data_IF_988738779224
#
_entry.id   IF_988738779224
#
_cell.length_a   1.000
_cell.length_b   1.000
_cell.length_c   1.000
_cell.angle_alpha   90.00
_cell.angle_beta   90.00
_cell.angle_gamma   90.00
#
_symmetry.space_group_name_H-M   'P 1'
#
loop_
_entity.id
_entity.type
_entity.pdbx_description
1 polymer ?
#
# COMPACT_ATOMS: atom_id res chain seq x y z
N UNK A 1 -44.82 31.14 11.05
CA UNK A 1 -44.54 30.69 12.87
C UNK A 1 -45.38 29.77 13.19
N UNK A 2 -44.76 28.65 13.87
CA UNK A 2 -43.55 28.93 15.05
C UNK A 2 -41.98 28.35 14.38
N UNK A 3 -41.22 28.56 14.66
CA UNK A 3 -40.43 28.48 15.78
C UNK A 3 -39.76 27.90 16.40
N UNK A 4 -38.16 27.37 16.44
CA UNK A 4 -37.18 26.47 16.88
C UNK A 4 -35.94 26.80 16.14
N UNK A 5 -34.77 27.20 17.14
CA UNK A 5 -33.56 27.91 17.46
C UNK A 5 -32.43 27.10 16.59
N UNK A 6 -31.51 28.19 16.13
CA UNK A 6 -30.17 28.14 15.59
C UNK A 6 -28.92 27.51 16.30
N UNK A 7 -28.59 26.31 15.29
CA UNK A 7 -26.86 25.93 15.89
C UNK A 7 -25.68 26.70 15.88
N UNK A 8 -24.92 26.35 17.00
CA UNK A 8 -24.05 27.43 16.91
C UNK A 8 -22.98 27.32 16.11
N UNK A 9 -22.14 28.55 15.76
CA UNK A 9 -20.95 28.49 15.00
C UNK A 9 -20.01 28.02 15.45
N UNK A 10 -19.01 27.43 14.61
CA UNK A 10 -17.99 26.92 14.83
C UNK A 10 -16.94 28.11 13.74
N UNK A 11 -16.55 29.08 13.81
CA UNK A 11 -15.27 29.67 13.35
C UNK A 11 -14.09 29.17 13.20
N UNK A 12 -13.40 28.58 12.03
CA UNK A 12 -12.30 28.00 11.71
C UNK A 12 -11.01 28.95 12.41
N UNK A 13 -9.64 28.15 13.17
CA UNK A 13 -8.51 29.22 13.56
C UNK A 13 -7.73 29.84 12.53
N UNK A 14 -8.03 31.17 12.60
CA UNK A 14 -6.88 32.13 11.67
C UNK A 14 -5.58 31.44 11.75
N UNK A 15 -4.73 31.69 10.87
CA UNK A 15 -3.18 31.43 11.04
C UNK A 15 -2.77 32.23 12.30
N UNK A 16 -1.79 31.23 12.99
CA UNK A 16 -1.12 32.02 14.36
C UNK A 16 -0.12 33.06 13.72
N UNK A 17 -0.04 34.07 14.26
CA UNK A 17 0.94 35.20 13.83
C UNK A 17 2.37 35.00 14.25
N UNK A 18 3.02 34.93 13.92
CA UNK A 18 4.52 34.66 13.54
C UNK A 18 5.26 35.86 14.45
N UNK A 19 4.23 36.70 14.55
CA UNK A 19 4.91 38.33 14.98
C UNK A 19 5.08 37.98 16.58
N UNK A 20 4.31 37.04 17.02
CA UNK A 20 4.32 36.78 18.85
C UNK A 20 5.41 36.55 19.39
N UNK A 21 6.34 35.52 18.37
CA UNK A 21 7.60 34.97 18.93
C UNK A 21 8.97 36.29 19.41
N UNK A 22 8.79 37.54 18.79
CA UNK A 22 9.64 38.62 19.05
C UNK A 22 9.96 39.32 20.29
N UNK A 23 8.53 39.06 21.09
CA UNK A 23 8.42 40.03 22.58
C UNK A 23 7.87 39.16 23.35
N UNK A 24 8.94 38.40 24.70
CA UNK A 24 8.12 38.71 25.80
C UNK A 24 9.57 39.01 26.86
N UNK A 25 9.13 39.96 27.75
CA UNK A 25 10.62 40.18 28.29
C UNK A 25 11.54 40.63 28.48
N UNK A 26 11.45 42.11 27.41
CA UNK A 26 12.54 43.65 27.72
C UNK A 26 13.74 43.11 27.54
N UNK A 27 14.50 42.33 26.77
CA UNK A 27 16.25 41.62 26.62
C UNK A 27 15.71 40.66 25.62
N UNK A 28 16.78 41.47 24.12
CA UNK A 28 16.84 40.67 22.77
C UNK A 28 17.33 39.55 23.41
N UNK A 29 16.26 38.50 23.11
CA UNK A 29 17.53 36.79 22.52
C UNK A 29 17.86 37.28 21.33
N UNK A 30 19.12 37.03 21.80
CA UNK A 30 20.37 36.52 20.37
C UNK A 30 19.57 36.22 19.42
N UNK A 31 19.86 37.09 17.95
CA UNK A 31 18.45 36.31 16.85
C UNK A 31 19.20 35.17 16.37
N UNK A 32 20.53 34.78 16.74
CA UNK A 32 21.36 33.63 16.36
C UNK A 32 20.93 32.51 17.05
N UNK A 33 20.53 32.47 18.52
CA UNK A 33 20.02 31.38 19.04
C UNK A 33 18.58 31.16 18.31
N UNK A 34 17.81 32.36 18.31
CA UNK A 34 16.24 31.58 17.75
C UNK A 34 16.45 31.29 16.29
N UNK A 35 16.94 31.66 15.64
CA UNK A 35 17.65 30.59 14.28
C UNK A 35 18.12 29.48 14.50
N UNK A 36 18.71 29.18 15.61
CA UNK A 36 19.75 28.03 15.34
C UNK A 36 18.41 26.99 15.91
N UNK A 37 17.84 27.44 16.98
CA UNK A 37 16.66 27.08 17.38
C UNK A 37 15.30 26.21 16.59
N UNK A 38 14.86 27.00 15.60
CA UNK A 38 14.19 26.85 14.53
C UNK A 38 14.40 25.94 13.13
N UNK A 39 16.06 25.91 12.85
CA UNK A 39 16.96 25.47 11.95
C UNK A 39 17.01 23.75 13.15
N UNK A 40 17.23 23.72 14.27
CA UNK A 40 17.49 22.39 14.83
C UNK A 40 16.30 21.63 14.72
N UNK A 41 15.05 21.65 15.21
CA UNK A 41 14.20 21.80 15.30
C UNK A 41 13.33 21.49 14.15
N UNK A 42 13.27 22.19 12.66
CA UNK A 42 13.14 21.49 11.06
C UNK A 42 14.53 20.99 10.76
N UNK A 43 15.61 20.45 10.91
CA UNK A 43 16.23 19.30 10.59
C UNK A 43 15.88 18.25 11.30
N UNK A 44 15.39 18.36 12.24
CA UNK A 44 15.09 17.10 13.63
C UNK A 44 13.91 16.40 12.83
N UNK A 45 12.73 17.58 11.90
CA UNK A 45 11.06 17.37 11.44
C UNK A 45 11.60 16.53 10.28
N UNK A 46 13.15 17.07 9.26
CA UNK A 46 12.83 16.79 8.37
C UNK A 46 13.88 14.92 8.04
N UNK A 47 14.57 14.81 9.34
CA UNK A 47 15.06 13.13 9.31
C UNK A 47 13.79 12.63 9.70
N UNK A 48 12.96 12.84 10.20
CA UNK A 48 11.56 12.29 10.50
C UNK A 48 10.92 11.67 9.15
N UNK A 49 11.23 12.06 7.94
CA UNK A 49 10.23 10.99 6.88
C UNK A 49 11.36 10.50 6.28
N UNK A 50 12.61 10.06 6.69
CA UNK A 50 13.14 9.09 6.06
C UNK A 50 12.54 7.98 5.77
N UNK A 51 12.34 7.74 4.43
CA UNK A 51 11.90 6.34 3.69
C UNK A 51 12.04 5.26 4.01
N UNK A 52 12.25 4.50 5.72
CA UNK A 52 12.33 3.20 5.74
C UNK A 52 12.25 1.94 4.45
N UNK A 53 13.28 2.01 3.66
CA UNK A 53 13.10 0.89 2.52
C UNK A 53 13.35 -0.89 3.48
N UNK A 54 12.20 -1.26 3.42
CA UNK A 54 12.01 -3.08 3.95
C UNK A 54 12.63 -3.60 3.01
N UNK A 55 14.08 -4.35 3.20
CA UNK A 55 14.87 -5.26 2.46
C UNK A 55 13.91 -6.35 1.73
N UNK A 56 13.77 -6.72 0.43
CA UNK A 56 12.42 -7.90 0.10
C UNK A 56 12.67 -9.23 0.32
N UNK A 57 14.68 -9.44 1.26
CA UNK A 57 14.45 -10.66 1.20
C UNK A 57 14.56 -11.42 2.79
N UNK A 58 14.08 -10.49 3.69
CA UNK A 58 14.09 -10.65 4.84
C UNK A 58 12.66 -12.06 4.82
N UNK A 59 13.40 -13.20 5.69
CA UNK A 59 12.61 -14.23 6.31
C UNK A 59 10.68 -13.98 6.15
N UNK A 60 10.21 -14.90 5.49
CA UNK A 60 8.83 -14.87 6.15
C UNK A 60 8.07 -14.53 7.04
N UNK A 61 7.18 -13.88 7.87
CA UNK A 61 6.87 -13.89 9.17
C UNK A 61 5.13 -14.85 9.45
N UNK A 62 5.02 -15.47 8.29
CA UNK A 62 3.91 -16.50 7.86
C UNK A 62 4.05 -17.48 8.75
N UNK A 63 2.71 -17.71 9.82
CA UNK A 63 2.92 -18.66 9.97
C UNK A 63 2.10 -20.66 10.06
N UNK A 64 1.57 -20.13 8.60
CA UNK A 64 0.74 -21.37 8.37
C UNK A 64 1.89 -22.59 8.06
N UNK A 65 1.00 -23.64 8.13
CA UNK A 65 1.67 -25.04 7.86
C UNK A 65 1.01 -25.48 7.11
N UNK A 66 1.41 -26.99 6.20
CA UNK A 66 0.34 -28.06 6.17
C UNK A 66 -0.40 -28.78 7.46
N UNK A 67 -1.36 -28.41 6.68
CA UNK A 67 -2.90 -29.65 7.46
C UNK A 67 -3.27 -28.48 8.25
N UNK A 68 -3.00 -26.85 8.64
CA UNK A 68 -4.03 -25.75 8.68
C UNK A 68 -5.27 -26.00 8.37
N UNK A 69 -5.97 -25.32 9.31
CA UNK A 69 -7.73 -25.59 9.12
C UNK A 69 -7.56 -23.54 8.14
N UNK A 70 -8.39 -23.72 6.66
CA UNK A 70 -8.71 -22.55 5.83
C UNK A 70 -8.80 -21.02 7.18
N UNK A 71 -10.18 -21.43 7.95
CA UNK A 71 -10.34 -20.72 8.92
C UNK A 71 -9.40 -20.03 9.88
N UNK A 72 -8.59 -20.37 10.02
CA UNK A 72 -7.59 -20.39 11.07
C UNK A 72 -6.10 -18.83 10.23
N UNK A 73 -6.24 -18.80 9.34
CA UNK A 73 -5.31 -18.49 8.37
C UNK A 73 -6.16 -16.53 8.65
N UNK A 74 -5.16 -15.81 8.85
CA UNK A 74 -5.24 -14.17 9.10
C UNK A 74 -5.41 -13.48 7.72
N UNK A 75 -5.44 -13.97 6.82
CA UNK A 75 -5.53 -13.54 5.27
C UNK A 75 -6.78 -13.80 4.90
N UNK A 76 -7.05 -12.85 3.96
CA UNK A 76 -8.72 -12.41 2.92
C UNK A 76 -7.95 -13.64 1.90
N UNK A 77 -9.15 -14.32 1.88
CA UNK A 77 -9.77 -15.24 0.58
C UNK A 77 -10.69 -14.71 -0.49
N UNK A 78 -10.09 -14.02 -1.40
CA UNK A 78 -11.22 -14.13 -2.31
C UNK A 78 -11.31 -15.53 -3.51
N UNK A 79 -12.58 -16.16 -3.41
CA UNK A 79 -13.42 -16.82 -4.54
C UNK A 79 -12.62 -16.31 -5.64
N UNK A 80 -12.54 -17.76 -6.65
CA UNK A 80 -12.48 -16.87 -8.35
C UNK A 80 -14.12 -17.04 -8.63
N UNK A 81 -14.03 -15.94 -9.20
CA UNK A 81 -15.22 -15.31 -10.18
C UNK A 81 -16.08 -15.74 -11.36
N UNK A 82 -16.80 -16.34 -11.67
CA UNK A 82 -16.93 -16.84 -12.57
C UNK A 82 -17.22 -15.85 -13.84
N UNK A 83 -16.28 -15.83 -14.84
CA UNK A 83 -16.61 -14.70 -15.65
C UNK A 83 -17.64 -14.60 -16.45
N UNK A 84 -18.60 -13.18 -16.24
CA UNK A 84 -20.03 -13.30 -17.09
C UNK A 84 -19.35 -13.09 -18.46
N UNK A 85 -20.57 -13.63 -19.27
CA UNK A 85 -20.36 -13.26 -20.81
C UNK A 85 -20.18 -11.87 -21.20
N UNK A 86 -20.55 -10.97 -20.19
CA UNK A 86 -20.14 -9.61 -20.49
C UNK A 86 -19.44 -8.83 -19.70
N UNK A 87 -17.68 -8.97 -19.85
CA UNK A 87 -16.95 -8.31 -18.92
C UNK A 87 -17.41 -6.74 -18.65
N UNK A 88 -17.24 -5.97 -17.00
CA UNK A 88 -17.15 -5.08 -16.63
C UNK A 88 -15.81 -4.13 -16.84
N UNK A 89 -14.92 -4.71 -17.36
CA UNK A 89 -13.66 -4.25 -17.39
C UNK A 89 -12.44 -5.32 -17.62
N UNK A 90 -11.26 -5.11 -18.34
CA UNK A 90 -10.14 -5.61 -18.60
C UNK A 90 -9.68 -6.96 -17.75
N UNK A 91 -9.89 -6.16 -16.48
CA UNK A 91 -9.30 -6.89 -15.41
C UNK A 91 -9.86 -8.22 -14.59
N UNK A 92 -11.18 -8.06 -14.80
CA UNK A 92 -12.05 -9.42 -14.93
C UNK A 92 -11.52 -10.54 -16.15
N UNK A 93 -10.74 -10.10 -17.09
CA UNK A 93 -10.35 -11.06 -17.97
C UNK A 93 -8.95 -11.57 -17.20
N UNK A 94 -8.29 -11.33 -15.86
CA UNK A 94 -7.29 -11.76 -15.24
C UNK A 94 -7.60 -13.54 -15.10
N UNK A 95 -6.92 -14.54 -14.98
CA UNK A 95 -6.91 -15.61 -14.66
C UNK A 95 -8.35 -16.54 -15.70
N UNK A 96 -8.71 -17.29 -15.46
CA UNK A 96 -9.16 -18.47 -16.15
C UNK A 96 -8.19 -19.09 -17.53
N UNK A 97 -6.86 -18.66 -16.97
CA UNK A 97 -5.96 -19.04 -18.02
C UNK A 97 -5.49 -20.55 -18.20
N UNK A 98 -6.15 -21.31 -19.91
CA UNK A 98 -6.08 -22.67 -20.21
C UNK A 98 -4.71 -23.45 -19.28
N UNK A 99 -5.40 -24.98 -19.16
CA UNK A 99 -4.19 -25.60 -18.92
C UNK A 99 -4.53 -26.89 -20.50
N UNK A 100 -2.72 -26.24 -20.78
CA UNK A 100 -2.90 -26.57 -22.13
C UNK A 100 -1.98 -27.84 -21.92
N UNK A 101 -2.49 -29.23 -22.72
CA UNK A 101 -1.65 -30.40 -23.02
C UNK A 101 -0.47 -30.52 -23.59
N UNK A 102 0.52 -30.75 -23.86
CA UNK A 102 1.56 -30.59 -24.73
C UNK A 102 2.00 -32.01 -24.91
N UNK A 103 2.00 -32.22 -25.93
CA UNK A 103 1.55 -33.05 -26.98
C UNK A 103 2.70 -34.36 -27.68
N UNK A 104 3.88 -33.23 -28.01
CA UNK A 104 4.76 -33.55 -28.94
C UNK A 104 6.07 -33.38 -27.83
N UNK A 105 6.87 -32.65 -27.24
CA UNK A 105 7.79 -32.42 -26.48
C UNK A 105 7.64 -33.88 -25.14
N UNK A 106 6.89 -34.25 -24.76
CA UNK A 106 6.96 -35.01 -24.22
C UNK A 106 7.33 -36.71 -24.39
N UNK A 107 6.48 -36.77 -25.71
CA UNK A 107 6.99 -37.63 -26.37
C UNK A 107 8.16 -38.35 -26.85
N UNK A 108 8.74 -37.14 -27.77
CA UNK A 108 9.85 -36.84 -28.11
C UNK A 108 11.30 -37.23 -26.82
N UNK A 109 10.91 -37.01 -25.71
CA UNK A 109 12.05 -37.34 -24.69
C UNK A 109 11.35 -38.46 -23.79
N UNK A 110 10.51 -39.81 -24.76
CA UNK A 110 9.96 -40.59 -23.68
C UNK A 110 9.34 -40.56 -22.24
N UNK A 111 8.75 -39.41 -21.78
CA UNK A 111 8.01 -39.00 -20.58
C UNK A 111 6.32 -39.72 -20.82
N UNK A 112 6.32 -40.47 -20.17
CA UNK A 112 4.95 -41.40 -19.76
C UNK A 112 4.17 -41.10 -19.12
N UNK A 113 3.95 -40.03 -18.23
CA UNK A 113 3.09 -38.98 -17.59
C UNK A 113 2.46 -38.18 -18.88
N UNK A 114 1.16 -37.44 -18.30
CA UNK A 114 0.38 -36.17 -19.37
C UNK A 114 1.19 -35.25 -19.13
N UNK A 115 1.55 -34.64 -19.17
CA UNK A 115 2.45 -33.20 -19.24
C UNK A 115 1.69 -31.81 -19.71
N UNK A 116 1.11 -30.97 -18.84
CA UNK A 116 0.45 -30.02 -18.99
C UNK A 116 1.23 -28.43 -18.60
N UNK A 117 1.06 -26.98 -19.77
CA UNK A 117 1.56 -26.38 -18.91
C UNK A 117 0.05 -25.13 -18.94
N UNK A 118 0.86 -24.19 -18.03
CA UNK A 118 -0.22 -22.84 -17.68
C UNK A 118 0.27 -21.77 -18.23
N UNK A 119 -0.60 -21.35 -19.87
CA UNK A 119 0.04 -20.71 -20.41
C UNK A 119 -0.48 -19.15 -19.82
N UNK A 120 1.06 -18.96 -19.13
CA UNK A 120 0.44 -17.06 -18.49
C UNK A 120 0.98 -16.37 -19.77
N UNK A 121 0.62 -16.16 -20.92
CA UNK A 121 1.54 -14.97 -21.60
C UNK A 121 1.15 -13.69 -21.48
N UNK A 122 0.26 -13.22 -20.41
CA UNK A 122 0.63 -12.33 -19.89
C UNK A 122 1.70 -11.26 -19.17
N UNK A 123 2.40 -12.56 -18.57
CA UNK A 123 4.23 -12.06 -18.14
C UNK A 123 5.02 -12.20 -18.99
N UNK A 124 4.93 -12.63 -20.48
CA UNK A 124 6.39 -12.37 -20.90
C UNK A 124 6.04 -11.41 -21.70
N UNK A 125 6.09 -10.18 -21.42
CA UNK A 125 7.04 -8.95 -22.15
C UNK A 125 7.85 -8.02 -20.96
N UNK A 126 8.72 -8.59 -20.63
CA UNK A 126 10.84 -8.09 -20.80
C UNK A 126 11.30 -8.45 -21.66
N UNK A 127 11.89 -7.58 -22.65
CA UNK A 127 12.94 -7.50 -23.84
C UNK A 127 14.35 -8.28 -23.27
#
# INVERSE_FOLDING_TARGET
MPSGQPASESLSPHPIDKMSLLYEDGTPKDKDQVWNSVEEEEEKNERVMERTWVRPDLPSKCTWKLGDLKTDSPHIHAEQPTSPSILPNILRHIGETPLVRINKIPKMFGVKCEICEYDDCFLTTDF
#
